data_IF_083749427275
#
_entry.id   IF_083749427275
#
_cell.length_a   1.000
_cell.length_b   1.000
_cell.length_c   1.000
_cell.angle_alpha   90.00
_cell.angle_beta   90.00
_cell.angle_gamma   90.00
#
_symmetry.space_group_name_H-M   'P 1'
#
loop_
_entity.id
_entity.type
_entity.pdbx_description
1 polymer ?
#
# COMPACT_ATOMS: atom_id res chain seq x y z
N UNK A 1 6.56 -18.84 72.21
CA UNK A 1 5.75 -17.75 70.95
C UNK A 1 6.79 -17.85 70.18
N UNK A 2 7.76 -18.23 69.59
CA UNK A 2 8.69 -17.59 68.44
C UNK A 2 8.15 -18.50 67.38
N UNK A 3 7.86 -19.84 67.30
CA UNK A 3 8.15 -20.89 66.42
C UNK A 3 6.62 -20.86 65.28
N UNK A 4 5.62 -20.56 66.10
CA UNK A 4 4.31 -19.92 65.18
C UNK A 4 4.27 -19.34 63.97
N UNK A 5 5.12 -18.08 64.47
CA UNK A 5 5.39 -16.80 63.29
C UNK A 5 6.30 -17.11 62.38
N UNK A 6 7.14 -18.38 62.40
CA UNK A 6 7.75 -18.26 60.81
C UNK A 6 7.23 -19.48 60.15
N UNK A 7 6.07 -19.82 60.72
CA UNK A 7 5.83 -21.25 59.53
C UNK A 7 4.37 -20.23 59.00
N UNK A 8 4.19 -19.04 59.41
CA UNK A 8 3.28 -18.32 58.65
C UNK A 8 3.72 -17.61 57.54
N UNK A 9 4.95 -17.21 57.93
CA UNK A 9 5.85 -16.79 56.77
C UNK A 9 6.35 -17.13 55.47
N UNK A 10 6.40 -18.37 55.72
CA UNK A 10 6.55 -19.26 54.57
C UNK A 10 5.95 -19.78 53.48
N UNK A 11 4.71 -19.75 54.21
CA UNK A 11 2.87 -20.58 53.61
C UNK A 11 2.80 -18.87 52.38
N UNK A 12 2.89 -17.40 53.09
CA UNK A 12 2.84 -16.41 52.22
C UNK A 12 4.05 -16.42 51.16
N UNK A 13 5.07 -16.87 50.85
CA UNK A 13 5.82 -16.73 50.52
C UNK A 13 5.91 -17.51 49.19
N UNK A 14 5.14 -19.37 49.15
CA UNK A 14 5.42 -19.60 48.60
C UNK A 14 3.66 -19.53 47.33
N UNK A 15 2.84 -19.02 47.78
CA UNK A 15 1.51 -18.53 47.31
C UNK A 15 1.88 -17.35 46.43
N UNK A 16 2.82 -16.46 46.86
CA UNK A 16 3.63 -14.95 45.47
C UNK A 16 4.05 -15.64 44.17
N UNK A 17 4.48 -16.84 44.60
CA UNK A 17 4.96 -18.07 43.10
C UNK A 17 3.95 -18.11 42.26
N UNK A 18 2.97 -18.68 42.33
CA UNK A 18 2.09 -19.13 41.51
C UNK A 18 1.09 -18.27 40.71
N UNK A 19 1.70 -16.83 40.85
CA UNK A 19 0.96 -15.70 40.67
C UNK A 19 1.50 -15.10 39.29
N UNK A 20 2.92 -15.54 39.17
CA UNK A 20 3.26 -15.47 37.47
C UNK A 20 3.56 -16.30 36.56
N UNK A 21 2.58 -17.37 36.74
CA UNK A 21 2.40 -18.97 35.85
C UNK A 21 0.82 -18.87 34.72
N UNK A 22 0.26 -17.38 34.50
CA UNK A 22 -0.42 -17.13 33.66
C UNK A 22 0.42 -17.01 32.44
N UNK A 23 0.92 -18.45 31.91
CA UNK A 23 1.00 -18.44 30.33
C UNK A 23 0.17 -17.38 29.35
N UNK A 24 0.33 -16.29 28.83
CA UNK A 24 -0.72 -16.19 27.91
C UNK A 24 -1.20 -16.70 27.00
N UNK A 25 -2.51 -17.22 27.55
CA UNK A 25 -3.13 -18.26 26.58
C UNK A 25 -3.78 -17.50 25.54
N UNK A 26 -2.87 -18.08 24.14
CA UNK A 26 -3.19 -17.47 22.51
C UNK A 26 -4.47 -18.17 22.59
N UNK A 27 -5.48 -18.06 22.81
CA UNK A 27 -6.62 -18.38 22.70
C UNK A 27 -6.82 -18.30 21.67
N UNK A 28 -6.08 -19.14 20.25
CA UNK A 28 -6.85 -19.25 18.89
C UNK A 28 -8.01 -19.83 18.48
N UNK A 29 -8.83 -19.39 18.88
CA UNK A 29 -10.26 -19.67 18.70
C UNK A 29 -10.90 -20.35 17.07
N UNK A 30 -9.61 -20.17 16.28
CA UNK A 30 -9.85 -19.76 14.70
C UNK A 30 -8.57 -21.25 14.11
N UNK A 31 -8.45 -21.83 14.87
CA UNK A 31 -7.60 -23.03 14.08
C UNK A 31 -5.87 -22.56 13.82
N UNK A 32 -5.46 -22.85 13.60
CA UNK A 32 -3.88 -23.02 13.40
C UNK A 32 -3.91 -22.62 11.99
N UNK A 33 -3.85 -21.72 11.17
CA UNK A 33 -3.79 -20.98 9.98
C UNK A 33 -4.31 -19.16 9.93
N UNK A 34 -3.28 -19.17 8.74
CA UNK A 34 -3.10 -17.53 8.70
C UNK A 34 -4.84 -17.43 8.03
N UNK A 35 -5.35 -16.89 8.72
CA UNK A 35 -6.61 -16.12 8.28
C UNK A 35 -6.61 -14.97 7.63
N UNK A 36 -5.78 -14.44 6.14
CA UNK A 36 -5.52 -13.84 5.51
C UNK A 36 -6.73 -13.48 4.39
N UNK A 37 -7.42 -12.13 5.21
CA UNK A 37 -8.27 -11.91 4.19
C UNK A 37 -8.11 -11.71 3.06
N UNK A 38 -8.77 -12.48 1.58
CA UNK A 38 -8.08 -12.16 0.71
C UNK A 38 -9.56 -10.53 -0.22
N UNK A 39 -8.63 -9.97 -0.29
CA UNK A 39 -9.79 -8.53 -0.63
C UNK A 39 -9.84 -8.99 -2.43
N UNK A 40 -11.12 -8.37 -2.92
CA UNK A 40 -10.63 -8.32 -4.01
C UNK A 40 -10.66 -7.42 -4.84
N UNK A 41 -10.16 -5.88 -3.76
CA UNK A 41 -9.95 -4.83 -4.21
C UNK A 41 -8.24 -4.88 -4.64
N UNK A 42 -8.00 -4.28 -5.29
CA UNK A 42 -6.66 -3.65 -5.58
C UNK A 42 -5.87 -2.92 -4.69
N UNK A 43 -4.31 -3.24 -4.55
CA UNK A 43 -3.43 -2.99 -4.01
C UNK A 43 -3.40 -1.17 -4.55
N UNK A 44 -3.36 -0.11 -3.86
CA UNK A 44 -3.40 1.37 -4.79
C UNK A 44 -1.99 1.74 -4.41
N UNK A 45 -1.12 2.19 -5.12
CA UNK A 45 0.15 2.71 -4.88
C UNK A 45 0.82 3.31 -5.50
N UNK A 46 2.14 4.45 -5.51
CA UNK A 46 2.86 5.56 -5.87
C UNK A 46 4.18 4.67 -6.31
N UNK A 47 4.29 4.13 -7.27
CA UNK A 47 5.50 3.80 -8.11
C UNK A 47 6.97 3.59 -7.43
N UNK A 48 7.90 3.80 -7.34
CA UNK A 48 8.88 3.89 -7.17
C UNK A 48 9.66 5.21 -8.28
N UNK A 49 10.06 6.55 -7.55
CA UNK A 49 10.88 7.46 -8.35
C UNK A 49 9.62 8.28 -9.29
N UNK A 50 8.26 7.56 -9.46
CA UNK A 50 7.58 8.74 -9.68
C UNK A 50 6.33 9.74 -9.36
N UNK A 51 6.91 9.40 -7.89
CA UNK A 51 5.69 10.31 -7.10
C UNK A 51 5.89 12.30 -6.82
N UNK A 52 7.21 12.12 -7.45
CA UNK A 52 7.50 13.81 -7.87
C UNK A 52 8.23 14.13 -9.19
N UNK A 53 8.17 15.23 -9.28
CA UNK A 53 8.91 15.94 -10.94
C UNK A 53 9.37 16.68 -10.31
N UNK A 54 10.34 16.90 -11.35
CA UNK A 54 11.43 18.55 -11.05
C UNK A 54 11.15 19.12 -12.38
N UNK A 55 11.17 20.29 -12.63
CA UNK A 55 11.12 20.55 -14.11
C UNK A 55 12.58 21.64 -13.63
N UNK A 56 12.81 21.78 -14.67
CA UNK A 56 14.17 22.78 -14.83
C UNK A 56 14.08 24.13 -16.24
N UNK A 57 14.19 25.44 -16.12
CA UNK A 57 14.39 26.07 -17.33
C UNK A 57 14.52 25.66 -18.41
N UNK A 58 14.14 26.69 -19.83
CA UNK A 58 14.22 25.91 -20.89
C UNK A 58 15.83 25.85 -21.75
N UNK A 59 16.31 24.78 -21.91
CA UNK A 59 17.79 25.26 -22.52
C UNK A 59 18.77 25.05 -21.71
N UNK A 60 18.64 24.98 -19.91
CA UNK A 60 19.26 24.99 -18.64
C UNK A 60 19.95 23.50 -18.58
N UNK A 61 20.80 23.41 -18.44
CA UNK A 61 21.86 22.37 -16.92
C UNK A 61 20.99 22.06 -15.80
N UNK A 62 21.35 21.10 -15.44
CA UNK A 62 20.18 20.22 -14.26
C UNK A 62 20.65 20.90 -12.70
N UNK A 63 20.90 22.31 -12.79
CA UNK A 63 21.63 23.02 -11.80
C UNK A 63 20.62 23.64 -10.80
N UNK A 64 21.15 23.23 -9.94
CA UNK A 64 20.15 24.24 -8.93
C UNK A 64 19.35 26.03 -8.99
N UNK A 65 20.65 26.49 -9.82
CA UNK A 65 19.97 27.41 -10.36
C UNK A 65 19.15 27.62 -11.22
N UNK A 66 18.80 26.36 -12.24
CA UNK A 66 17.93 26.64 -13.11
C UNK A 66 16.63 25.85 -12.54
N UNK A 67 16.37 25.31 -11.54
CA UNK A 67 15.30 24.56 -11.01
C UNK A 67 13.72 25.58 -11.26
N UNK A 68 13.02 25.17 -11.85
CA UNK A 68 11.89 25.46 -12.20
C UNK A 68 10.66 25.29 -10.91
N UNK A 69 10.32 24.51 -11.61
CA UNK A 69 8.76 23.53 -10.42
C UNK A 69 9.60 22.36 -9.99
N UNK A 70 9.42 22.29 -8.62
CA UNK A 70 9.30 20.96 -8.06
C UNK A 70 7.96 20.77 -7.33
N UNK A 71 7.42 19.28 -8.37
CA UNK A 71 6.46 19.20 -6.72
C UNK A 71 6.03 17.50 -6.78
N UNK A 72 5.70 17.09 -5.37
CA UNK A 72 5.23 15.98 -5.03
C UNK A 72 3.96 15.56 -5.01
N UNK A 73 3.59 14.07 -5.08
CA UNK A 73 2.33 13.61 -5.15
C UNK A 73 2.44 12.82 -3.50
N UNK A 74 0.96 13.39 -3.10
CA UNK A 74 1.15 13.16 -1.32
C UNK A 74 -0.40 12.66 -1.33
N UNK A 75 -0.55 12.41 -0.04
CA UNK A 75 -2.01 11.71 0.24
C UNK A 75 -3.20 11.41 -0.06
N UNK A 76 -2.43 9.95 -0.75
CA UNK A 76 -2.84 9.01 -1.73
C UNK A 76 -3.65 8.18 -0.28
N UNK A 77 -5.36 8.32 -0.78
CA UNK A 77 -6.59 7.71 -0.16
C UNK A 77 -7.23 7.05 -1.64
N UNK A 78 -7.56 5.71 -0.79
CA UNK A 78 -8.19 4.77 -1.71
C UNK A 78 -9.23 4.42 -0.96
N UNK A 79 -10.50 3.55 -1.89
CA UNK A 79 -11.65 3.91 -1.60
C UNK A 79 -11.96 2.32 -2.12
N UNK A 80 -12.76 1.15 -1.91
CA UNK A 80 -13.11 0.45 -2.81
C UNK A 80 -14.29 -0.41 -2.40
N UNK A 81 -14.83 -0.63 -3.57
CA UNK A 81 -16.71 -1.28 -3.60
C UNK A 81 -16.84 -2.56 -4.11
N UNK A 82 -16.51 -3.62 -3.53
CA UNK A 82 -16.28 -4.93 -4.06
C UNK A 82 -17.66 -6.10 -4.19
N UNK A 83 -18.90 -4.77 -3.81
CA UNK A 83 -19.96 -5.77 -3.74
C UNK A 83 -20.97 -6.23 -5.36
N UNK A 84 -20.62 -5.70 -6.46
CA UNK A 84 -21.28 -5.61 -7.73
C UNK A 84 -20.33 -6.70 -8.58
N UNK A 85 -20.71 -7.07 -9.77
CA UNK A 85 -19.94 -7.80 -10.61
C UNK A 85 -18.76 -7.09 -10.98
N UNK A 86 -18.56 -5.84 -10.88
CA UNK A 86 -17.41 -5.06 -10.90
C UNK A 86 -16.83 -4.50 -9.43
N UNK A 87 -15.18 -5.08 -9.11
CA UNK A 87 -14.79 -3.75 -8.83
C UNK A 87 -14.84 -2.70 -8.70
N UNK A 88 -15.25 -1.72 -7.96
CA UNK A 88 -14.85 -0.47 -8.71
C UNK A 88 -13.91 0.30 -7.10
N UNK A 89 -12.58 0.68 -7.74
CA UNK A 89 -11.64 0.87 -7.01
C UNK A 89 -11.44 2.33 -7.39
N UNK A 90 -11.07 3.48 -6.26
CA UNK A 90 -11.20 4.89 -6.54
C UNK A 90 -9.70 5.27 -5.91
N UNK A 91 -9.18 6.08 -6.30
CA UNK A 91 -8.44 6.81 -5.54
C UNK A 91 -8.04 8.17 -5.78
N UNK A 92 -7.57 9.02 -4.63
CA UNK A 92 -7.78 10.10 -4.43
C UNK A 92 -5.99 10.89 -3.98
N UNK A 93 -5.64 12.05 -4.73
CA UNK A 93 -4.47 12.42 -4.41
C UNK A 93 -4.42 13.69 -4.42
N UNK A 94 -3.18 14.69 -3.40
CA UNK A 94 -2.90 15.56 -3.52
C UNK A 94 -1.69 16.31 -3.97
N UNK A 95 -1.39 16.76 -4.91
CA UNK A 95 0.23 17.57 -5.13
C UNK A 95 0.33 18.71 -5.17
N UNK A 96 1.58 19.01 -4.41
CA UNK A 96 2.15 20.04 -3.14
C UNK A 96 3.45 20.29 -3.85
N UNK A 97 3.38 21.68 -4.74
CA UNK A 97 3.97 21.98 -5.56
C UNK A 97 4.89 23.49 -5.17
N UNK A 98 6.13 23.97 -5.40
CA UNK A 98 6.92 24.59 -5.55
C UNK A 98 7.49 25.04 -6.63
N UNK A 99 7.97 26.76 -7.07
CA UNK A 99 8.33 27.36 -7.83
C UNK A 99 9.16 28.26 -7.60
N UNK A 100 10.04 28.20 -8.37
CA UNK A 100 11.69 28.73 -8.22
C UNK A 100 11.26 30.60 -8.28
N UNK A 101 10.93 31.06 -9.40
CA UNK A 101 10.27 32.23 -10.03
C UNK A 101 9.56 32.62 -9.16
N UNK A 102 8.81 33.69 -8.41
CA UNK A 102 7.23 33.79 -7.85
C UNK A 102 6.61 34.83 -8.65
N UNK A 103 7.65 35.14 -9.66
CA UNK A 103 7.07 36.85 -10.54
C UNK A 103 6.00 36.65 -11.41
N UNK A 104 4.65 37.30 -11.20
CA UNK A 104 3.70 37.41 -11.81
C UNK A 104 2.99 36.04 -11.78
N UNK A 105 1.75 35.86 -11.74
CA UNK A 105 0.43 34.93 -11.61
C UNK A 105 1.01 33.70 -12.83
N UNK A 106 0.75 32.08 -12.03
CA UNK A 106 1.55 31.49 -13.36
C UNK A 106 0.60 29.55 -12.83
N UNK A 107 -0.04 29.12 -14.17
CA UNK A 107 -0.69 27.95 -14.03
C UNK A 107 0.33 27.31 -14.71
N UNK A 108 0.34 25.83 -13.80
CA UNK A 108 1.33 24.44 -14.20
C UNK A 108 0.19 23.65 -14.64
N UNK A 109 0.60 22.63 -15.27
CA UNK A 109 -0.22 21.42 -15.95
C UNK A 109 0.80 20.22 -15.70
N UNK A 110 0.55 19.22 -14.08
CA UNK A 110 1.20 18.77 -14.76
C UNK A 110 0.71 16.92 -14.91
N UNK A 111 1.05 16.01 -15.98
CA UNK A 111 0.56 15.13 -16.65
C UNK A 111 1.15 13.61 -14.91
N UNK A 112 -0.17 13.12 -15.00
CA UNK A 112 0.05 11.83 -14.01
C UNK A 112 -0.80 10.96 -15.30
N UNK A 113 -0.04 9.51 -14.84
CA UNK A 113 -0.91 8.35 -15.48
C UNK A 113 -1.46 7.60 -14.29
N UNK A 114 -2.82 6.42 -14.51
CA UNK A 114 -2.67 5.35 -13.53
C UNK A 114 -2.82 4.23 -14.13
N UNK A 115 -2.25 3.17 -14.03
CA UNK A 115 -2.66 2.16 -14.32
C UNK A 115 -2.97 0.94 -13.31
N UNK A 116 -3.36 -0.33 -14.06
CA UNK A 116 -3.91 -1.05 -13.28
C UNK A 116 -3.26 -2.07 -13.82
N UNK A 117 -2.33 -3.14 -12.91
CA UNK A 117 -1.46 -4.18 -13.17
C UNK A 117 -2.05 -5.41 -12.28
N UNK A 118 -1.93 -6.50 -13.31
CA UNK A 118 -2.43 -7.92 -13.33
C UNK A 118 -1.06 -8.63 -12.60
N UNK A 119 -1.23 -9.32 -11.02
CA UNK A 119 -0.14 -10.03 -11.04
C UNK A 119 1.84 -9.57 -10.68
N UNK A 120 1.18 -8.09 -10.29
CA UNK A 120 2.60 -7.47 -10.42
C UNK A 120 3.35 -6.68 -11.49
N UNK A 121 2.64 -7.53 -12.75
CA UNK A 121 3.34 -6.84 -13.72
C UNK A 121 2.75 -6.62 -15.02
N UNK A 122 1.53 -7.45 -15.08
CA UNK A 122 1.02 -7.65 -16.62
C UNK A 122 -0.22 -6.38 -16.68
N UNK A 123 -0.01 -5.12 -17.26
CA UNK A 123 -0.81 -3.93 -17.46
C UNK A 123 -1.88 -4.58 -18.33
N UNK A 124 -2.82 -4.31 -17.51
CA UNK A 124 -4.37 -4.58 -18.03
C UNK A 124 -4.75 -3.11 -18.59
N UNK A 125 -4.89 -1.99 -17.77
CA UNK A 125 -5.10 -0.55 -18.58
C UNK A 125 -4.06 0.32 -18.09
N UNK A 126 -4.04 1.69 -18.79
CA UNK A 126 -3.42 2.92 -18.36
C UNK A 126 -4.02 4.40 -18.99
N UNK A 127 -4.29 4.88 -18.17
CA UNK A 127 -4.92 6.34 -18.39
C UNK A 127 -3.88 6.97 -18.06
N UNK A 128 -3.77 8.51 -18.73
CA UNK A 128 -2.68 10.10 -18.23
C UNK A 128 -4.25 10.95 -18.11
N UNK A 129 -4.10 11.66 -17.57
CA UNK A 129 -4.25 12.42 -16.32
C UNK A 129 -3.75 13.97 -16.57
N UNK A 130 -3.99 14.92 -15.90
CA UNK A 130 -3.64 16.05 -15.25
C UNK A 130 -3.86 16.84 -14.52
N UNK A 131 -3.12 17.82 -13.61
CA UNK A 131 -3.36 18.17 -12.69
C UNK A 131 -2.92 19.51 -13.18
N UNK A 132 -3.82 20.55 -12.16
CA UNK A 132 -3.43 22.08 -12.57
C UNK A 132 -2.90 22.62 -11.46
N UNK A 133 -2.26 23.61 -11.25
CA UNK A 133 -1.56 23.80 -10.17
C UNK A 133 -1.29 25.59 -10.80
N UNK A 134 -1.77 26.35 -9.77
CA UNK A 134 -2.44 27.69 -10.06
C UNK A 134 -1.15 28.44 -8.78
N UNK A 135 -0.20 28.98 -9.26
CA UNK A 135 0.29 30.26 -8.27
C UNK A 135 0.11 31.70 -8.67
N UNK A 136 -0.51 32.11 -7.18
CA UNK A 136 -0.62 33.72 -7.65
C UNK A 136 0.72 34.68 -7.69
N UNK A 137 0.82 35.74 -8.16
CA UNK A 137 1.96 36.51 -7.93
C UNK A 137 2.12 36.64 -6.58
N UNK A 138 3.55 36.79 -6.45
CA UNK A 138 4.39 36.05 -5.28
C UNK A 138 4.33 34.98 -4.10
N UNK A 139 3.60 34.27 -4.91
CA UNK A 139 3.57 32.64 -3.81
C UNK A 139 4.73 31.85 -4.92
N UNK A 140 5.42 30.94 -3.73
CA UNK A 140 5.93 29.92 -4.49
C UNK A 140 5.53 28.59 -4.54
N UNK A 141 4.51 28.85 -3.72
CA UNK A 141 3.33 27.02 -3.31
C UNK A 141 1.91 27.28 -3.79
N UNK A 142 1.97 25.95 -4.68
CA UNK A 142 0.66 25.60 -4.70
C UNK A 142 0.30 23.95 -4.79
N UNK A 143 -1.12 24.07 -4.41
CA UNK A 143 -1.61 22.62 -4.39
C UNK A 143 -2.81 22.50 -5.45
N UNK A 144 -2.68 21.00 -5.66
CA UNK A 144 -4.02 20.78 -6.58
C UNK A 144 -4.35 19.10 -6.20
N UNK A 145 -5.16 18.88 -6.63
CA UNK A 145 -5.91 17.59 -6.14
C UNK A 145 -6.06 16.50 -7.48
N UNK A 146 -6.04 15.24 -7.78
CA UNK A 146 -6.27 14.38 -8.54
C UNK A 146 -7.41 13.35 -7.92
N UNK A 147 -8.01 12.46 -8.77
CA UNK A 147 -8.93 11.65 -8.44
C UNK A 147 -8.96 11.06 -9.77
N UNK A 148 -8.56 9.44 -9.70
CA UNK A 148 -8.66 8.11 -10.65
C UNK A 148 -9.72 7.02 -10.10
N UNK A 149 -10.23 6.49 -11.43
CA UNK A 149 -11.10 4.86 -10.83
C UNK A 149 -10.77 4.01 -12.20
N UNK A 150 -10.85 2.74 -11.51
CA UNK A 150 -10.74 1.67 -12.46
C UNK A 150 -11.91 0.64 -11.84
N UNK A 151 -12.20 -0.09 -12.83
CA UNK A 151 -13.26 -1.23 -13.00
C UNK A 151 -12.42 -2.82 -12.95
N UNK A 152 -12.40 -3.17 -12.12
CA UNK A 152 -11.76 -4.65 -12.31
C UNK A 152 -12.88 -5.91 -12.19
N UNK A 153 -13.17 -6.83 -13.10
CA UNK A 153 -14.09 -7.92 -13.25
C UNK A 153 -14.07 -8.76 -11.98
N UNK A 154 -14.99 -8.77 -10.65
CA UNK A 154 -14.83 -9.76 -10.17
C UNK A 154 -14.63 -11.08 -9.81
N UNK A 155 -14.93 -12.02 -11.07
CA UNK A 155 -14.34 -13.05 -11.71
C UNK A 155 -13.23 -13.10 -11.77
N UNK A 156 -12.36 -12.34 -12.30
CA UNK A 156 -10.80 -12.14 -12.45
C UNK A 156 -9.86 -11.89 -11.43
N UNK A 157 -10.64 -11.08 -10.06
CA UNK A 157 -10.32 -11.19 -8.89
C UNK A 157 -10.56 -12.19 -7.71
N UNK A 158 -11.31 -13.10 -8.69
CA UNK A 158 -11.66 -13.88 -7.36
C UNK A 158 -10.44 -15.04 -7.53
N UNK A 159 -10.24 -15.55 -6.18
CA UNK A 159 -9.61 -16.92 -6.65
C UNK A 159 -10.24 -18.10 -6.83
N UNK A 160 -9.80 -18.94 -7.32
CA UNK A 160 -10.74 -20.45 -7.95
C UNK A 160 -10.84 -21.48 -6.19
N UNK A 161 -12.26 -21.40 -6.47
CA UNK A 161 -12.95 -21.95 -5.17
C UNK A 161 -11.98 -22.98 -4.66
N UNK A 162 -11.07 -24.13 -5.60
CA UNK A 162 -10.00 -25.14 -5.28
C UNK A 162 -8.97 -25.08 -4.78
N UNK A 163 -8.44 -23.85 -4.92
CA UNK A 163 -7.48 -22.71 -4.06
C UNK A 163 -7.75 -22.03 -3.16
N UNK A 164 -9.06 -21.51 -2.85
CA UNK A 164 -9.39 -20.97 -1.97
C UNK A 164 -9.52 -21.68 -1.00
N UNK A 165 -10.23 -23.28 -0.78
CA UNK A 165 -10.38 -24.09 -0.34
C UNK A 165 -9.04 -24.27 0.22
N UNK A 166 -8.25 -24.64 -0.81
CA UNK A 166 -7.14 -25.40 0.05
C UNK A 166 -5.87 -23.99 1.21
N UNK A 167 -6.26 -22.87 0.90
CA UNK A 167 -5.49 -21.91 2.04
C UNK A 167 -6.88 -22.39 3.33
N UNK A 168 -7.84 -21.86 2.94
CA UNK A 168 -8.60 -21.81 3.95
C UNK A 168 -8.87 -23.02 5.10
N UNK A 169 -8.45 -24.19 4.46
CA UNK A 169 -9.23 -25.63 4.91
C UNK A 169 -8.82 -25.23 6.52
N UNK A 170 -8.82 -25.86 7.26
CA UNK A 170 -8.77 -26.05 8.85
C UNK A 170 -7.81 -27.19 8.88
N UNK A 171 -6.53 -26.97 9.77
CA UNK A 171 -5.53 -28.20 10.06
C UNK A 171 -5.63 -28.35 11.44
N UNK A 172 -5.65 -29.43 11.74
CA UNK A 172 -5.43 -29.93 13.37
C UNK A 172 -4.15 -30.63 13.41
N UNK A 173 -3.53 -30.11 14.90
CA UNK A 173 -2.67 -30.71 14.96
C UNK A 173 -2.34 -32.35 15.18
N UNK A 174 -2.04 -32.82 14.74
CA UNK A 174 -1.50 -34.30 14.34
C UNK A 174 -1.77 -34.49 12.39
N UNK A 175 -2.56 -33.72 12.18
CA UNK A 175 -2.65 -33.86 10.46
C UNK A 175 -1.14 -33.94 9.90
N UNK A 176 -0.94 -34.84 8.91
CA UNK A 176 0.44 -34.80 8.29
C UNK A 176 0.58 -33.66 7.18
N UNK A 177 -0.75 -32.50 7.30
CA UNK A 177 -0.56 -31.45 6.19
C UNK A 177 -0.68 -30.45 7.40
N UNK A 178 -0.25 -30.64 8.70
CA UNK A 178 -0.77 -29.40 9.68
C UNK A 178 0.86 -28.67 9.66
N UNK A 179 1.95 -29.31 9.28
CA UNK A 179 3.27 -28.53 9.20
C UNK A 179 3.55 -27.67 7.60
N UNK A 180 2.58 -28.07 6.48
CA UNK A 180 2.89 -27.43 5.37
C UNK A 180 2.17 -26.10 5.50
N UNK A 181 2.75 -25.20 4.62
CA UNK A 181 2.46 -24.20 4.15
C UNK A 181 1.46 -24.03 3.20
N UNK A 182 0.30 -23.69 3.03
CA UNK A 182 -0.50 -23.96 1.77
C UNK A 182 0.30 -22.52 0.35
N UNK A 183 0.86 -21.63 1.16
CA UNK A 183 1.36 -20.35 0.18
C UNK A 183 2.40 -20.89 -0.07
N UNK A 184 3.39 -21.62 0.36
CA UNK A 184 4.32 -22.45 -0.42
C UNK A 184 4.38 -22.90 -1.78
N UNK A 185 2.88 -23.38 -1.92
CA UNK A 185 2.76 -24.29 -3.04
C UNK A 185 2.62 -23.56 -4.13
N UNK A 186 3.21 -23.94 -5.18
CA UNK A 186 4.01 -22.80 -6.50
C UNK A 186 2.83 -22.76 -7.28
N UNK A 187 1.24 -23.93 -7.42
CA UNK A 187 0.32 -23.75 -8.16
C UNK A 187 -0.69 -22.52 -7.06
N UNK A 188 -1.36 -22.37 -6.01
CA UNK A 188 -1.17 -21.49 -5.01
C UNK A 188 -0.88 -19.89 -5.70
N UNK A 189 0.38 -19.93 -5.36
CA UNK A 189 1.07 -18.60 -5.23
C UNK A 189 0.50 -18.42 -7.20
N UNK A 190 0.77 -19.02 -7.68
CA UNK A 190 0.60 -18.54 -9.15
C UNK A 190 -1.07 -18.18 -9.34
N UNK A 191 -1.53 -18.97 -8.76
CA UNK A 191 -3.65 -18.29 -8.71
C UNK A 191 -3.32 -17.13 -7.92
N UNK A 192 -2.67 -16.96 -6.36
CA UNK A 192 -2.64 -15.70 -6.28
C UNK A 192 -2.27 -14.86 -6.83
N UNK A 193 -1.30 -14.81 -7.61
CA UNK A 193 -0.44 -13.39 -8.30
C UNK A 193 -2.00 -13.53 -9.93
N UNK A 194 -2.33 -14.02 -9.84
CA UNK A 194 -3.16 -14.06 -11.15
C UNK A 194 -4.45 -13.40 -10.67
N UNK A 195 -4.97 -13.51 -9.61
CA UNK A 195 -6.07 -13.00 -8.87
C UNK A 195 -5.62 -11.21 -8.21
N UNK A 196 -4.18 -10.93 -8.36
CA UNK A 196 -4.00 -10.10 -7.39
C UNK A 196 -3.85 -8.71 -8.63
N UNK A 197 -4.52 -7.38 -8.19
CA UNK A 197 -4.77 -6.07 -8.64
C UNK A 197 -4.23 -5.28 -8.09
N UNK A 198 -3.11 -4.33 -8.89
CA UNK A 198 -2.69 -3.33 -8.06
C UNK A 198 -3.01 -1.58 -9.61
N UNK A 199 -3.27 -0.67 -8.75
CA UNK A 199 -3.79 0.49 -9.14
C UNK A 199 -2.74 1.62 -8.62
N UNK A 200 -1.59 1.85 -9.91
CA UNK A 200 -0.35 2.44 -9.35
C UNK A 200 -1.34 3.91 -10.25
N UNK A 201 -0.76 4.63 -9.57
CA UNK A 201 -0.56 6.60 -9.72
C UNK A 201 0.73 6.89 -9.25
N UNK A 202 1.17 7.67 -10.29
CA UNK A 202 2.30 8.85 -10.28
C UNK A 202 2.20 9.52 -11.72
N UNK A 203 3.16 10.74 -11.40
CA UNK A 203 3.46 11.52 -12.28
C UNK A 203 4.05 11.11 -13.83
N UNK A 204 3.31 11.08 -15.12
CA UNK A 204 3.81 10.68 -15.84
C UNK A 204 4.87 11.67 -16.06
N UNK A 205 6.66 10.92 -16.12
CA UNK A 205 7.55 11.33 -16.92
C UNK A 205 8.44 11.26 -17.60
N UNK A 206 8.97 12.36 -18.56
CA UNK A 206 9.95 11.85 -19.22
C UNK A 206 11.09 11.17 -18.92
N UNK A 207 11.73 10.62 -19.75
CA UNK A 207 13.07 9.50 -19.88
C UNK A 207 14.32 10.23 -19.17
N UNK A 208 14.22 11.69 -19.20
CA UNK A 208 15.28 12.80 -18.14
C UNK A 208 14.47 12.59 -16.96
N UNK A 209 13.39 13.07 -17.13
CA UNK A 209 12.77 13.26 -15.44
C UNK A 209 12.73 12.14 -14.21
N UNK A 210 12.43 11.15 -15.13
CA UNK A 210 12.71 9.58 -14.39
C UNK A 210 14.13 9.40 -14.06
N UNK A 211 14.83 9.64 -15.11
CA UNK A 211 16.47 9.46 -14.79
C UNK A 211 17.21 10.37 -13.59
N UNK A 212 16.91 11.40 -13.94
CA UNK A 212 16.92 12.85 -12.70
C UNK A 212 16.48 12.02 -11.71
N UNK A 213 15.46 11.65 -11.12
CA UNK A 213 14.47 10.92 -9.97
C UNK A 213 15.48 10.36 -9.45
N UNK A 214 16.06 8.91 -10.27
CA UNK A 214 16.41 8.03 -9.82
C UNK A 214 18.01 7.83 -9.33
N UNK A 215 18.36 8.98 -10.01
CA UNK A 215 20.11 9.34 -9.56
C UNK A 215 19.73 10.45 -8.40
N UNK A 216 18.82 10.89 -7.75
CA UNK A 216 19.49 12.01 -6.67
C UNK A 216 19.21 11.46 -5.19
#
# INVERSE_FOLDING_TARGET
MMLRARALTAVSAVAALSACSQQGELVIDQGVGIASVLTLCPAVGIPDYTGDVTTFGPGADRSVGSLDVSAAMTDLRATCNDTADKVYSEASFTVNARRTDTRGARTVTLPYFVTVLRGGSAVISKRVGQVTLTFADGQDRATGTGKVGSFINRADAALPEDIREKITKRRRAGDTEAALDPLADPEVKAAIARSRFEMLVGFQLTEDQLAYNVTR
#
